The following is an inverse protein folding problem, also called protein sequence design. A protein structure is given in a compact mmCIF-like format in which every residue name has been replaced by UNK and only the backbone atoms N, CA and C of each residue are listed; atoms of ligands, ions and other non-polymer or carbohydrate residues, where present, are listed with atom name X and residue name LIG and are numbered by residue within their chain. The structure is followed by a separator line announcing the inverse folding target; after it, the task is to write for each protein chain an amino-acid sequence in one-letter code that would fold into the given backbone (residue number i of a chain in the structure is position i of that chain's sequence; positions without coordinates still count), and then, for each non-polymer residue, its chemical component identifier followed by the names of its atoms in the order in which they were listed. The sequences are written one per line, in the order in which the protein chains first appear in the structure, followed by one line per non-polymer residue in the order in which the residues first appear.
data_IF_550018606975
#
_entry.id   IF_550018606975
#
_cell.length_a   1.000
_cell.length_b   1.000
_cell.length_c   1.000
_cell.angle_alpha   90.00
_cell.angle_beta   90.00
_cell.angle_gamma   90.00
#
_symmetry.space_group_name_H-M   'P 1'
#
loop_
_entity.id
_entity.type
_entity.pdbx_description
1 polymer ?
#
# COMPACT_ATOMS: atom_id res chain seq x y z
N UNK A 1 -1.68 53.11 37.40
CA UNK A 1 -1.55 54.12 37.33
C UNK A 1 -0.32 53.81 36.22
N UNK A 2 -0.85 55.08 34.61
CA UNK A 2 -0.53 55.33 33.20
C UNK A 2 0.13 53.97 32.38
N UNK A 3 -0.13 53.81 31.92
CA UNK A 3 -0.18 54.13 30.12
C UNK A 3 0.26 55.22 29.18
N UNK A 4 0.83 54.82 28.25
CA UNK A 4 1.19 55.07 27.14
C UNK A 4 1.79 53.90 25.54
N UNK A 5 1.14 53.65 24.94
CA UNK A 5 0.91 54.48 23.53
C UNK A 5 1.55 55.02 22.66
N UNK A 6 2.23 54.95 21.31
CA UNK A 6 2.53 55.41 20.50
C UNK A 6 2.86 54.84 19.38
N UNK A 7 2.16 54.28 17.99
CA UNK A 7 1.52 55.26 17.14
C UNK A 7 2.64 55.63 16.12
N UNK A 8 2.63 54.84 14.93
CA UNK A 8 2.96 56.18 13.76
C UNK A 8 4.17 55.71 13.11
N UNK A 9 4.28 55.61 11.96
CA UNK A 9 3.73 56.24 10.43
C UNK A 9 4.30 55.24 9.68
N UNK A 10 3.79 54.75 8.64
CA UNK A 10 3.45 54.73 7.08
C UNK A 10 4.50 55.90 6.19
N UNK A 11 5.01 55.36 5.03
CA UNK A 11 5.48 56.46 4.18
C UNK A 11 5.57 55.12 2.91
N UNK A 12 4.78 55.16 1.98
CA UNK A 12 4.83 54.63 0.49
C UNK A 12 6.37 54.89 -0.06
N UNK A 13 6.72 54.47 -1.09
CA UNK A 13 7.19 54.75 -2.78
C UNK A 13 7.60 54.17 -3.37
N UNK A 14 6.69 54.10 -4.52
CA UNK A 14 6.81 53.58 -5.80
C UNK A 14 7.54 53.72 -6.70
N UNK A 15 8.86 52.82 -7.20
CA UNK A 15 9.17 52.71 -7.98
C UNK A 15 9.35 51.87 -9.39
N UNK A 16 8.22 52.28 -10.42
CA UNK A 16 8.60 51.13 -11.81
C UNK A 16 9.93 50.99 -12.43
N UNK A 17 10.54 49.82 -12.82
CA UNK A 17 11.50 50.05 -13.60
C UNK A 17 11.22 48.89 -14.56
N UNK A 18 11.03 49.00 -15.45
CA UNK A 18 10.97 48.02 -17.01
C UNK A 18 11.86 47.17 -16.68
N UNK A 19 12.79 46.40 -17.18
CA UNK A 19 13.78 45.89 -18.26
C UNK A 19 13.44 44.05 -18.50
N UNK A 20 13.60 43.68 -19.47
CA UNK A 20 13.11 43.25 -20.44
C UNK A 20 13.26 41.52 -20.45
N UNK A 21 12.67 40.94 -21.36
CA UNK A 21 12.09 39.48 -21.12
C UNK A 21 13.66 38.96 -22.06
N UNK A 22 14.32 38.34 -20.89
CA UNK A 22 15.75 37.71 -21.90
C UNK A 22 14.86 35.99 -21.67
N UNK A 23 14.46 35.32 -22.87
CA UNK A 23 14.09 34.10 -23.03
C UNK A 23 15.02 32.97 -22.49
N UNK A 24 14.97 32.65 -21.21
CA UNK A 24 15.98 31.49 -20.76
C UNK A 24 15.17 30.03 -21.16
N UNK A 25 15.15 29.58 -22.50
CA UNK A 25 15.28 27.83 -22.84
C UNK A 25 15.85 27.24 -21.91
N UNK A 26 15.13 26.64 -21.23
CA UNK A 26 15.06 25.64 -20.14
C UNK A 26 15.60 24.36 -21.07
N UNK A 27 16.70 23.57 -20.45
CA UNK A 27 16.74 22.16 -21.45
C UNK A 27 16.13 21.29 -20.59
N UNK A 28 15.29 20.59 -22.39
CA UNK A 28 14.66 19.45 -21.98
C UNK A 28 15.22 18.11 -20.75
N UNK A 29 14.21 18.25 -20.00
CA UNK A 29 14.11 17.45 -18.99
C UNK A 29 14.95 15.62 -19.59
N UNK A 30 15.84 15.63 -18.88
CA UNK A 30 17.02 14.06 -19.35
C UNK A 30 15.36 12.82 -18.83
N UNK A 31 14.92 12.49 -19.52
CA UNK A 31 14.06 11.55 -19.55
C UNK A 31 14.96 10.43 -19.28
N UNK A 32 14.76 9.51 -17.44
CA UNK A 32 15.62 9.02 -17.32
C UNK A 32 15.26 7.48 -18.18
N UNK A 33 15.94 6.44 -18.88
CA UNK A 33 15.64 5.59 -19.32
C UNK A 33 14.40 4.55 -18.35
N UNK A 34 12.99 4.59 -18.82
CA UNK A 34 12.25 3.70 -18.31
C UNK A 34 12.61 2.36 -18.68
N UNK A 35 13.54 1.71 -17.37
CA UNK A 35 13.61 0.16 -17.57
C UNK A 35 12.16 -0.34 -17.82
N UNK A 36 12.18 -1.21 -19.19
CA UNK A 36 10.61 -1.64 -19.11
C UNK A 36 10.32 -3.09 -17.70
N UNK A 37 8.74 -2.41 -17.20
CA UNK A 37 8.46 -2.99 -16.66
C UNK A 37 8.62 -4.79 -16.07
N UNK A 38 8.82 -5.54 -15.38
CA UNK A 38 8.96 -6.57 -15.44
C UNK A 38 7.33 -7.36 -15.90
N UNK A 39 6.84 -8.09 -16.81
CA UNK A 39 5.28 -8.74 -17.03
C UNK A 39 4.65 -8.99 -15.97
N UNK A 40 3.70 -8.94 -15.90
CA UNK A 40 2.93 -9.23 -14.35
C UNK A 40 2.83 -10.99 -14.98
N UNK A 41 2.67 -11.74 -13.42
CA UNK A 41 2.48 -13.03 -14.20
C UNK A 41 1.51 -13.58 -15.08
N UNK A 42 2.06 -13.68 -16.22
CA UNK A 42 0.99 -14.55 -17.54
C UNK A 42 1.44 -16.31 -16.81
N UNK A 43 -0.11 -16.63 -16.57
CA UNK A 43 -0.29 -17.98 -16.69
C UNK A 43 -0.90 -18.49 -15.37
N UNK A 44 -2.18 -18.83 -15.53
CA UNK A 44 -2.95 -20.06 -14.61
C UNK A 44 -2.63 -21.15 -15.29
N UNK A 45 -1.73 -22.27 -13.88
CA UNK A 45 -1.96 -23.52 -14.26
C UNK A 45 -2.99 -23.98 -14.40
N UNK A 46 -3.09 -24.54 -16.10
CA UNK A 46 -4.68 -25.64 -15.77
C UNK A 46 -4.66 -26.85 -15.50
N UNK A 47 -5.32 -27.33 -14.29
CA UNK A 47 -5.25 -28.48 -13.72
C UNK A 47 -4.36 -29.03 -12.91
N UNK A 48 -4.34 -28.79 -11.70
CA UNK A 48 -3.60 -29.22 -10.62
C UNK A 48 -4.39 -29.33 -9.37
N UNK A 49 -4.13 -30.67 -8.71
CA UNK A 49 -4.87 -31.04 -7.02
C UNK A 49 -4.69 -29.21 -6.60
N UNK A 50 -6.15 -28.76 -6.03
CA UNK A 50 -6.31 -27.51 -5.23
C UNK A 50 -5.19 -27.57 -4.62
N UNK A 51 -4.31 -26.93 -3.88
CA UNK A 51 -2.89 -27.00 -3.25
C UNK A 51 -3.84 -25.35 -2.13
N UNK A 52 -4.33 -26.13 -0.60
CA UNK A 52 -4.48 -24.59 -0.33
C UNK A 52 -3.22 -24.28 0.60
N UNK A 53 -3.22 -22.82 -0.08
CA UNK A 53 -2.24 -21.27 -0.31
C UNK A 53 -2.67 -20.30 1.23
N UNK A 54 -1.88 -20.58 2.13
CA UNK A 54 -1.63 -19.47 3.44
C UNK A 54 -0.49 -18.39 3.58
N UNK A 55 -0.73 -17.73 3.85
CA UNK A 55 1.07 -16.71 4.39
C UNK A 55 0.77 -16.52 5.56
N UNK A 56 2.37 -16.87 6.47
CA UNK A 56 2.35 -16.45 7.42
C UNK A 56 3.90 -14.92 7.13
N UNK A 57 3.20 -13.92 8.10
CA UNK A 57 4.16 -12.62 8.12
C UNK A 57 4.41 -12.87 9.35
N UNK A 58 6.18 -13.10 9.39
CA UNK A 58 6.80 -13.20 10.91
C UNK A 58 7.24 -11.27 10.92
N UNK A 59 6.41 -11.31 12.16
CA UNK A 59 7.16 -9.13 12.60
C UNK A 59 8.22 -9.40 13.00
N UNK A 60 9.38 -8.13 12.60
CA UNK A 60 10.63 -8.24 13.58
C UNK A 60 10.66 -8.11 14.45
N UNK A 61 9.64 -7.79 15.43
CA UNK A 61 9.71 -7.63 16.91
C UNK A 61 8.95 -8.22 17.29
N UNK A 62 8.60 -9.69 16.65
CA UNK A 62 8.12 -11.09 16.88
C UNK A 62 6.87 -10.81 16.84
N UNK A 63 6.24 -12.87 16.94
CA UNK A 63 4.66 -12.64 16.29
C UNK A 63 4.73 -13.39 14.89
N UNK A 64 3.42 -13.72 15.04
CA UNK A 64 3.72 -14.43 13.17
C UNK A 64 2.17 -13.86 13.18
N UNK A 65 1.29 -13.40 11.85
CA UNK A 65 0.34 -13.13 11.54
C UNK A 65 -0.07 -14.02 10.52
N UNK A 66 -1.09 -15.47 10.67
CA UNK A 66 -1.37 -16.32 9.94
C UNK A 66 -2.71 -15.91 8.99
N UNK A 67 -2.61 -16.21 7.65
CA UNK A 67 -3.87 -15.20 6.21
C UNK A 67 -3.89 -16.73 5.84
N UNK A 68 -5.34 -16.64 5.71
CA UNK A 68 -5.97 -17.47 4.51
C UNK A 68 -6.64 -16.56 3.25
N UNK A 69 -6.28 -17.43 1.94
CA UNK A 69 -6.16 -16.44 0.99
C UNK A 69 -7.90 -16.88 0.44
N UNK A 70 -8.17 -15.88 -0.39
CA UNK A 70 -9.85 -16.29 -1.31
C UNK A 70 -9.45 -16.23 -2.77
N UNK A 71 -8.84 -17.27 -2.95
CA UNK A 71 -8.67 -17.31 -4.53
C UNK A 71 -9.67 -17.54 -5.51
N UNK A 72 -10.54 -18.18 -5.49
CA UNK A 72 -12.22 -18.16 -5.70
C UNK A 72 -12.53 -16.59 -6.38
N UNK A 73 -11.98 -15.79 -4.81
CA UNK A 73 -13.12 -14.38 -5.44
C UNK A 73 -11.98 -13.55 -6.01
N UNK A 74 -10.88 -13.65 -5.77
CA UNK A 74 -9.54 -12.50 -6.22
C UNK A 74 -8.18 -13.16 -6.41
N UNK A 75 -8.45 -14.75 -7.59
CA UNK A 75 -7.49 -15.13 -8.19
C UNK A 75 -6.40 -14.37 -8.53
N UNK A 76 -6.39 -13.84 -9.66
CA UNK A 76 -5.16 -12.60 -9.31
C UNK A 76 -4.07 -11.63 -8.68
N UNK A 77 -5.04 -11.33 -8.25
CA UNK A 77 -4.42 -10.88 -6.55
C UNK A 77 -3.94 -11.92 -5.28
N UNK A 78 -4.37 -12.72 -5.67
CA UNK A 78 -4.07 -14.17 -4.80
C UNK A 78 -2.42 -14.25 -5.38
N UNK A 79 -2.72 -14.87 -6.82
CA UNK A 79 -0.88 -15.14 -7.50
C UNK A 79 -0.35 -13.72 -7.11
N UNK A 80 -0.80 -12.86 -7.37
CA UNK A 80 0.17 -11.45 -7.67
C UNK A 80 1.16 -11.53 -5.69
N UNK A 81 0.41 -11.85 -4.99
CA UNK A 81 0.53 -11.20 -3.28
C UNK A 81 1.48 -12.84 -3.34
N UNK A 82 1.11 -14.12 -3.78
CA UNK A 82 2.18 -15.05 -3.52
C UNK A 82 3.72 -15.19 -4.46
N UNK A 83 3.25 -14.73 -5.42
CA UNK A 83 4.27 -14.46 -6.27
C UNK A 83 5.29 -13.50 -5.58
N UNK A 84 5.10 -12.41 -5.11
CA UNK A 84 5.93 -11.44 -4.32
C UNK A 84 6.55 -11.55 -3.15
N UNK A 85 5.82 -12.60 -2.61
CA UNK A 85 6.35 -13.43 -0.93
C UNK A 85 6.92 -14.44 -1.54
N UNK A 86 6.80 -15.05 -2.65
CA UNK A 86 8.22 -16.28 -2.72
C UNK A 86 9.02 -15.53 -3.20
N UNK A 87 9.47 -14.11 -3.75
CA UNK A 87 10.14 -13.26 -4.14
C UNK A 87 10.77 -12.73 -3.05
N UNK A 88 10.80 -13.04 -1.52
CA UNK A 88 11.16 -11.88 -0.68
C UNK A 88 10.65 -10.29 -0.32
N UNK A 89 10.08 -9.94 -1.82
CA UNK A 89 9.59 -8.50 -2.27
C UNK A 89 9.31 -7.95 -0.56
N UNK A 90 8.47 -8.47 0.07
CA UNK A 90 8.18 -7.89 1.85
C UNK A 90 8.75 -8.18 2.89
N UNK A 91 10.09 -8.98 2.31
CA UNK A 91 10.68 -9.07 3.62
C UNK A 91 11.61 -7.58 4.16
N UNK A 92 11.67 -7.40 5.32
CA UNK A 92 11.80 -6.05 5.94
C UNK A 92 10.99 -4.44 5.19
N UNK A 93 10.11 -4.74 4.85
CA UNK A 93 9.20 -4.08 4.81
C UNK A 93 7.93 -3.52 5.89
N UNK A 94 8.17 -2.17 6.06
CA UNK A 94 6.95 -1.73 7.07
C UNK A 94 5.76 -1.73 6.74
N UNK A 95 5.09 -1.88 7.94
CA UNK A 95 3.93 -0.69 8.02
C UNK A 95 3.74 0.38 8.08
N UNK A 96 3.20 1.40 6.85
CA UNK A 96 3.80 2.57 6.33
C UNK A 96 2.51 3.76 7.18
N UNK A 97 1.42 3.03 7.56
CA UNK A 97 0.48 3.89 7.56
C UNK A 97 -0.16 2.34 8.69
N UNK A 98 -0.66 3.41 9.99
CA UNK A 98 -1.73 2.93 11.02
C UNK A 98 -3.17 3.71 11.17
N UNK A 99 -4.14 3.45 11.50
CA UNK A 99 -4.73 4.10 11.63
C UNK A 99 -5.80 3.31 12.73
N UNK A 100 -6.05 3.87 13.73
CA UNK A 100 -6.59 2.78 14.71
C UNK A 100 -7.74 3.40 14.99
N UNK A 101 -8.81 2.02 14.85
CA UNK A 101 -10.13 1.38 14.91
C UNK A 101 -10.35 1.49 13.31
N UNK A 102 -9.23 1.24 12.55
CA UNK A 102 -9.93 1.14 11.06
C UNK A 102 -8.76 0.41 10.41
N UNK A 103 -7.55 0.68 9.69
CA UNK A 103 -6.68 -0.51 9.50
C UNK A 103 -5.03 0.32 9.66
N UNK A 104 -4.56 -1.47 9.58
CA UNK A 104 -2.92 -1.43 9.23
C UNK A 104 -2.29 -1.34 7.70
N UNK A 105 -1.90 -0.66 7.23
CA UNK A 105 -1.19 -0.79 5.89
C UNK A 105 0.05 -0.35 5.32
N UNK A 106 0.55 -1.50 4.69
CA UNK A 106 1.60 -2.01 4.61
C UNK A 106 2.20 -2.34 2.85
N UNK A 107 3.46 -3.12 2.22
CA UNK A 107 3.70 -3.63 1.23
C UNK A 107 4.51 -2.64 0.25
N UNK A 108 4.68 -1.23 0.57
CA UNK A 108 5.51 -0.50 -0.18
C UNK A 108 6.73 -0.58 0.23
N UNK A 109 7.61 -0.99 -0.82
CA UNK A 109 8.99 -1.01 -0.27
C UNK A 109 9.80 0.05 -0.39
N UNK A 110 9.11 1.44 -0.31
CA UNK A 110 9.78 2.79 -0.24
C UNK A 110 9.11 2.93 1.06
N UNK A 111 8.02 2.65 1.82
CA UNK A 111 7.72 2.79 3.19
C UNK A 111 7.14 4.11 3.38
N UNK A 112 6.61 5.41 2.17
CA UNK A 112 6.23 6.26 2.38
C UNK A 112 4.65 6.31 1.52
N UNK A 113 4.01 4.99 1.19
CA UNK A 113 2.74 5.31 0.18
C UNK A 113 2.71 5.11 -1.47
N UNK A 114 4.09 5.47 -1.52
CA UNK A 114 3.95 5.80 -3.34
C UNK A 114 4.62 4.44 -4.33
N UNK A 115 5.50 3.82 -3.32
CA UNK A 115 6.40 2.62 -3.58
C UNK A 115 5.09 1.35 -4.70
N UNK A 116 6.13 0.44 -5.17
CA UNK A 116 5.36 -0.57 -5.33
C UNK A 116 5.83 -1.58 -6.55
N UNK A 117 5.03 -2.99 -7.09
CA UNK A 117 6.24 -3.70 -7.35
C UNK A 117 6.49 -3.33 -9.04
N UNK A 118 6.02 -1.49 -9.75
CA UNK A 118 7.24 -1.94 -10.66
C UNK A 118 5.81 -1.71 -12.13
N UNK A 119 4.57 -2.28 -11.37
CA UNK A 119 3.74 -2.59 -12.52
C UNK A 119 2.37 -2.49 -11.56
N UNK A 120 1.42 -2.82 -12.00
CA UNK A 120 -0.45 -2.83 -11.52
C UNK A 120 -0.67 -3.65 -11.92
N UNK A 121 -2.44 -4.32 -11.01
CA UNK A 121 -3.60 -5.50 -11.36
C UNK A 121 -4.43 -5.17 -11.43
N UNK A 122 -5.07 -5.80 -12.19
CA UNK A 122 -6.80 -5.32 -12.13
C UNK A 122 -7.37 -5.84 -11.00
N UNK A 123 -8.64 -4.46 -10.72
CA UNK A 123 -9.21 -4.65 -9.72
C UNK A 123 -10.10 -6.02 -9.94
N UNK A 124 -10.41 -6.33 -8.48
CA UNK A 124 -10.83 -8.16 -8.65
C UNK A 124 -12.26 -7.95 -7.14
N UNK A 125 -12.87 -6.74 -7.54
CA UNK A 125 -14.26 -6.29 -6.37
C UNK A 125 -14.90 -7.90 -6.92
N UNK A 126 -15.28 -7.94 -5.17
CA UNK A 126 -16.25 -9.13 -4.76
C UNK A 126 -17.12 -8.99 -3.21
N UNK A 127 -17.71 -9.94 -3.19
CA UNK A 127 -19.01 -9.81 -2.08
C UNK A 127 -18.20 -10.21 -1.00
N UNK A 128 -17.00 -10.18 -0.52
CA UNK A 128 -16.67 -9.94 0.90
C UNK A 128 -16.37 -8.54 1.04
N UNK A 129 -16.54 -9.07 2.90
CA UNK A 129 -17.19 -7.60 3.37
C UNK A 129 -16.42 -6.79 4.42
N UNK A 130 -15.23 -6.32 3.96
CA UNK A 130 -14.39 -5.61 4.91
C UNK A 130 -14.73 -5.76 6.98
N UNK A 131 -14.94 -6.50 7.07
CA UNK A 131 -15.08 -6.73 8.82
C UNK A 131 -13.49 -7.63 9.27
N UNK A 132 -13.59 -7.05 10.85
CA UNK A 132 -12.19 -7.06 11.20
C UNK A 132 -11.60 -8.18 10.77
N UNK A 133 -9.89 -7.69 10.52
CA UNK A 133 -9.34 -9.00 10.01
C UNK A 133 -9.08 -9.33 8.37
N UNK A 134 -10.24 -8.00 7.76
CA UNK A 134 -9.81 -8.37 6.31
C UNK A 134 -8.48 -8.13 5.67
N UNK A 135 -7.88 -8.81 4.90
CA UNK A 135 -7.24 -8.61 3.66
C UNK A 135 -7.27 -7.95 2.78
N UNK A 136 -7.08 -6.77 2.09
CA UNK A 136 -7.53 -6.59 0.84
C UNK A 136 -6.16 -5.67 0.37
N UNK A 137 -6.52 -5.01 -0.97
CA UNK A 137 -5.68 -4.41 -1.69
C UNK A 137 -5.40 -3.12 -1.55
N UNK A 138 -4.46 -2.04 -1.14
CA UNK A 138 -4.36 -0.46 -1.46
C UNK A 138 -4.06 -0.24 -2.66
N UNK A 139 -5.32 0.78 -3.66
CA UNK A 139 -5.30 1.69 -4.77
C UNK A 139 -5.27 2.79 -4.65
N UNK A 140 -4.99 4.21 -5.64
CA UNK A 140 -5.03 4.95 -5.45
C UNK A 140 -6.86 4.99 -6.51
N UNK A 141 -7.20 6.55 -6.43
CA UNK A 141 -8.75 6.63 -7.09
C UNK A 141 -8.81 6.32 -8.32
N UNK A 142 -7.58 5.97 -9.25
CA UNK A 142 -7.71 5.30 -10.94
C UNK A 142 -7.90 3.93 -10.66
N UNK A 143 -8.58 3.16 -11.87
CA UNK A 143 -9.00 1.70 -11.42
C UNK A 143 -7.72 1.07 -12.34
N UNK A 144 -7.59 -0.26 -11.78
CA UNK A 144 -6.92 -1.13 -12.03
C UNK A 144 -5.32 -0.61 -11.71
N UNK A 145 -5.44 0.38 -10.12
CA UNK A 145 -3.88 0.64 -9.46
C UNK A 145 -3.67 0.06 -8.57
N UNK A 146 -3.65 -1.03 -8.40
CA UNK A 146 -3.58 -2.03 -7.12
C UNK A 146 -2.21 -2.46 -7.59
N UNK A 147 -0.96 -2.27 -6.85
CA UNK A 147 0.22 -3.13 -7.21
C UNK A 147 0.52 -4.14 -5.97
N UNK A 148 1.34 -3.73 -4.74
CA UNK A 148 1.54 -4.55 -3.51
C UNK A 148 1.69 -4.03 -2.46
N UNK A 149 0.70 -2.97 -2.60
CA UNK A 149 0.36 -2.25 -0.79
C UNK A 149 -0.59 -3.41 -0.76
N UNK A 150 -1.04 -3.49 0.60
CA UNK A 150 -2.55 -3.98 1.42
C UNK A 150 -2.40 -3.37 2.36
N UNK A 151 -3.88 -4.04 3.24
CA UNK A 151 -3.75 -3.47 4.29
C UNK A 151 -4.55 -4.78 4.85
N UNK A 152 -4.79 -4.45 6.46
CA UNK A 152 -5.44 -5.35 7.28
C UNK A 152 -6.43 -4.77 7.98
N UNK A 153 -7.95 -4.58 7.98
CA UNK A 153 -8.64 -4.38 8.91
C UNK A 153 -8.76 -4.07 9.97
N UNK A 154 -8.87 -3.11 10.90
CA UNK A 154 -8.42 -3.28 12.63
C UNK A 154 -10.24 -3.52 12.93
N UNK A 155 -11.33 -2.59 12.78
CA UNK A 155 -12.73 -2.94 12.09
C UNK A 155 -13.30 -2.95 11.37
N UNK A 156 -15.01 -3.60 11.63
CA UNK A 156 -15.77 -3.30 10.57
C UNK A 156 -15.79 -1.72 9.47
N UNK A 157 -14.79 -1.65 8.29
CA UNK A 157 -15.74 -0.68 7.37
C UNK A 157 -15.90 -1.06 6.23
N UNK A 158 -17.13 -1.26 6.18
CA UNK A 158 -18.39 -1.55 5.69
C UNK A 158 -18.54 -0.57 4.01
N UNK A 159 -17.96 0.45 3.97
CA UNK A 159 -17.53 1.65 3.16
C UNK A 159 -16.69 1.48 2.01
N UNK A 160 -15.62 0.56 2.08
CA UNK A 160 -15.02 0.26 1.53
C UNK A 160 -15.82 -0.91 0.38
N UNK A 161 -16.55 -1.55 1.34
CA UNK A 161 -16.88 -2.88 0.53
C UNK A 161 -17.61 -2.65 -1.17
N UNK A 162 -16.78 -3.78 -2.54
CA UNK A 162 -17.36 -3.31 -3.09
C UNK A 162 -16.35 -2.10 -4.01
N UNK A 163 -15.43 -1.65 -3.29
CA UNK A 163 -14.66 -0.35 -3.66
C UNK A 163 -13.03 -0.87 -3.76
N UNK A 164 -12.80 -1.95 -2.79
CA UNK A 164 -11.24 -2.27 -2.92
C UNK A 164 -11.42 -3.88 -3.04
N UNK A 165 -10.08 -4.74 -3.53
CA UNK A 165 -10.27 -5.90 -3.88
C UNK A 165 -9.79 -6.88 -2.18
N UNK A 166 -10.78 -7.43 -2.14
CA UNK A 166 -10.74 -8.34 -0.82
C UNK A 166 -10.09 -9.70 -1.23
N UNK A 167 -8.78 -10.03 -0.71
CA UNK A 167 -8.29 -11.36 -1.63
C UNK A 167 -7.81 -12.19 0.12
N UNK A 168 -8.02 -12.09 1.24
CA UNK A 168 -8.11 -12.76 2.45
C UNK A 168 -8.41 -12.59 3.76
N UNK A 169 -8.11 -13.20 4.78
CA UNK A 169 -8.18 -12.65 6.42
C UNK A 169 -7.60 -13.21 7.01
N UNK A 170 -6.98 -12.17 7.99
CA UNK A 170 -6.10 -12.73 9.28
C UNK A 170 -7.24 -14.24 10.20
N UNK A 171 -6.19 -15.51 10.39
CA UNK A 171 -7.14 -16.03 11.01
C UNK A 171 -6.38 -16.26 12.03
N UNK A 172 -5.36 -16.01 12.11
CA UNK A 172 -5.03 -16.16 13.89
C UNK A 172 -3.62 -15.13 14.07
N UNK A 173 -3.54 -14.29 15.03
CA UNK A 173 -2.52 -12.89 15.34
C UNK A 173 -2.92 -11.95 14.97
N UNK A 174 -4.46 -12.00 15.41
CA UNK A 174 -4.68 -10.40 15.53
C UNK A 174 -4.56 -9.71 16.77
N UNK A 175 -3.95 -10.46 17.54
CA UNK A 175 -3.70 -9.66 18.96
C UNK A 175 -1.95 -8.86 18.56
N UNK A 176 -1.51 -9.80 17.39
CA UNK A 176 0.10 -8.74 16.89
C UNK A 176 -0.39 -7.76 16.02
N UNK A 177 -1.30 -7.73 15.15
CA UNK A 177 -2.20 -7.04 13.79
C UNK A 177 -2.15 -5.41 14.97
N UNK A 178 -2.84 -5.77 16.39
CA UNK A 178 -3.61 -4.52 17.05
C UNK A 178 -2.09 -4.02 17.74
N UNK A 179 -1.20 -4.56 17.40
CA UNK A 179 0.20 -3.59 18.25
C UNK A 179 1.29 -3.00 17.37
N UNK A 180 0.96 -3.26 16.01
CA UNK A 180 1.76 -2.88 15.31
C UNK A 180 1.57 -1.20 15.38
N UNK A 181 2.82 -0.71 14.95
CA UNK A 181 2.95 0.82 15.04
C UNK A 181 3.49 1.10 13.26
N UNK A 182 3.51 2.61 13.18
CA UNK A 182 4.07 2.98 11.60
C UNK A 182 5.65 2.98 11.85
N UNK A 183 6.02 2.24 11.16
CA UNK A 183 7.29 1.65 10.78
C UNK A 183 7.42 0.46 11.54
N UNK A 184 6.85 -0.50 11.70
CA UNK A 184 7.27 -2.28 12.38
C UNK A 184 7.41 -2.62 10.96
N UNK A 185 8.11 -3.64 11.20
CA UNK A 185 8.77 -4.23 9.70
C UNK A 185 8.17 -5.80 9.65
N UNK A 186 7.60 -6.08 8.90
CA UNK A 186 7.41 -7.62 8.02
C UNK A 186 8.96 -8.16 8.65
N UNK A 187 9.61 -9.45 8.85
CA UNK A 187 10.60 -9.73 9.03
C UNK A 187 10.52 -10.87 8.17
N UNK A 188 9.62 -11.52 7.50
CA UNK A 188 9.38 -12.58 6.22
C UNK A 188 7.97 -12.15 6.15
N UNK A 189 7.90 -12.98 4.80
CA UNK A 189 6.11 -13.54 4.57
C UNK A 189 6.43 -14.27 3.46
N UNK A 190 5.90 -15.44 4.59
CA UNK A 190 6.16 -17.06 4.24
C UNK A 190 4.98 -17.43 3.14
N UNK A 191 4.76 -18.33 1.89
CA UNK A 191 3.33 -18.68 1.61
C UNK A 191 3.76 -20.84 1.88
N UNK A 192 2.80 -20.72 2.79
CA UNK A 192 2.52 -22.60 2.83
C UNK A 192 1.71 -23.24 2.21
N UNK A 193 2.05 -23.97 1.76
CA UNK A 193 1.17 -25.13 0.54
C UNK A 193 1.10 -26.05 1.48
N UNK A 194 -0.42 -26.20 1.54
CA UNK A 194 -1.12 -27.67 2.03
C UNK A 194 -1.71 -28.82 0.68
N UNK A 195 -1.35 -29.57 1.19
CA UNK A 195 -1.91 -30.55 0.02
C UNK A 195 -3.39 -30.92 0.51
N UNK A 196 -4.33 -30.68 -0.28
CA UNK A 196 -5.74 -31.26 0.12
C UNK A 196 -6.15 -32.83 -0.48
#
# INVERSE_FOLDING_TARGET
MKARMATIALVALLAALLLPVAGSIAPAGAQQPTQPAPPAPQGTPKGGKKVKQTAVITMEKGGEINIEFFPEDAPKTVENFVTLAKKGFYDGVTFHRVEPNFVVQGGDPKGNGTGGPGYTIKDEFNKQKHVRGVLAMARTQAPNSAGSQFYITLAPAHFLDNQYTVFGRVTSGMEIVDKIKVGDKMKSVKIIEAAQ
#
